data_IF_308675090000
#
_entry.id   IF_308675090000
#
_cell.length_a   1.000
_cell.length_b   1.000
_cell.length_c   1.000
_cell.angle_alpha   90.00
_cell.angle_beta   90.00
_cell.angle_gamma   90.00
#
_symmetry.space_group_name_H-M   'P 1'
#
loop_
_entity.id
_entity.type
_entity.pdbx_description
1 polymer ?
#
# COMPACT_ATOMS: atom_id res chain seq x y z
N UNK A 1 -1.87 -34.65 22.22
CA UNK A 1 -2.24 -32.97 22.32
C UNK A 1 -3.33 -33.07 23.16
N UNK A 2 -3.32 -32.54 24.17
CA UNK A 2 -4.46 -31.79 25.32
C UNK A 2 -5.28 -30.99 24.19
N UNK A 3 -6.34 -30.32 25.04
CA UNK A 3 -7.50 -30.31 23.93
C UNK A 3 -7.49 -28.26 24.16
N UNK A 4 -6.76 -27.79 25.13
CA UNK A 4 -6.13 -26.72 25.47
C UNK A 4 -4.97 -25.98 24.75
N UNK A 5 -3.97 -26.83 24.20
CA UNK A 5 -3.08 -27.00 23.56
C UNK A 5 -3.37 -26.61 21.56
N UNK A 6 -4.17 -27.47 21.70
CA UNK A 6 -4.85 -27.56 20.16
C UNK A 6 -5.14 -26.34 20.07
N UNK A 7 -6.46 -25.48 21.15
CA UNK A 7 -6.88 -24.54 20.71
C UNK A 7 -5.98 -23.14 20.66
N UNK A 8 -5.06 -23.45 21.12
CA UNK A 8 -3.82 -22.13 21.11
C UNK A 8 -3.37 -22.41 20.20
N UNK A 9 -2.97 -23.28 19.04
CA UNK A 9 -2.30 -23.35 17.94
C UNK A 9 -3.22 -22.77 16.81
N UNK A 10 -4.63 -23.72 17.46
CA UNK A 10 -6.17 -22.95 16.11
C UNK A 10 -6.22 -21.02 16.31
N UNK A 11 -6.26 -20.44 17.20
CA UNK A 11 -5.79 -19.68 17.48
C UNK A 11 -4.56 -18.68 16.42
N UNK A 12 -3.61 -19.26 16.77
CA UNK A 12 -2.26 -18.67 16.54
C UNK A 12 -2.36 -18.78 14.75
N UNK A 13 -3.04 -20.17 14.75
CA UNK A 13 -2.81 -19.90 13.09
C UNK A 13 -4.29 -19.01 12.28
N UNK A 14 -5.06 -18.40 13.53
CA UNK A 14 -6.24 -17.96 12.55
C UNK A 14 -5.68 -16.46 12.43
N UNK A 15 -4.97 -16.30 13.69
CA UNK A 15 -4.87 -14.81 14.38
C UNK A 15 -3.43 -14.36 13.26
N UNK A 16 -2.34 -15.06 13.01
CA UNK A 16 -1.18 -15.27 12.14
C UNK A 16 -2.07 -15.38 10.80
N UNK A 17 -2.74 -15.82 10.30
CA UNK A 17 -2.97 -16.01 8.55
C UNK A 17 -3.95 -14.50 8.17
N UNK A 18 -4.78 -13.86 9.58
CA UNK A 18 -5.58 -12.93 8.98
C UNK A 18 -4.37 -11.94 9.23
N UNK A 19 -3.74 -11.60 10.36
CA UNK A 19 -2.53 -10.50 10.37
C UNK A 19 -1.77 -10.50 8.97
N UNK A 20 -1.24 -11.46 8.21
CA UNK A 20 -0.39 -11.66 7.34
C UNK A 20 -1.45 -11.33 6.08
N UNK A 21 -2.45 -12.18 5.55
CA UNK A 21 -3.45 -11.26 4.63
C UNK A 21 -3.84 -10.06 4.43
N UNK A 22 -4.09 -9.49 5.52
CA UNK A 22 -4.56 -8.05 5.76
C UNK A 22 -3.62 -7.04 5.44
N UNK A 23 -1.93 -7.53 5.89
CA UNK A 23 -0.69 -6.99 5.92
C UNK A 23 -0.33 -6.76 4.65
N UNK A 24 -0.44 -8.27 3.75
CA UNK A 24 0.17 -8.57 2.17
C UNK A 24 -1.17 -7.66 1.38
N UNK A 25 -1.96 -7.53 1.67
CA UNK A 25 -2.85 -6.45 0.74
C UNK A 25 -3.75 -5.63 1.29
N UNK A 26 -2.50 -4.85 2.16
CA UNK A 26 -2.79 -3.65 2.20
C UNK A 26 -2.67 -2.66 1.66
N UNK A 27 -2.09 -2.59 0.40
CA UNK A 27 -1.19 -1.78 -0.34
C UNK A 27 -2.54 -1.87 -1.75
N UNK A 28 -3.43 -2.88 -1.63
CA UNK A 28 -4.40 -3.09 -2.64
C UNK A 28 -5.97 -2.43 -2.03
N UNK A 29 -6.32 -2.75 -0.65
CA UNK A 29 -7.20 -2.29 -0.19
C UNK A 29 -7.29 -0.32 -0.22
N UNK A 30 -5.74 -0.18 0.22
CA UNK A 30 -6.03 1.32 0.14
C UNK A 30 -6.09 2.12 -1.30
N UNK A 31 -5.69 1.94 -2.20
CA UNK A 31 -6.02 1.88 -3.74
C UNK A 31 -7.15 1.65 -4.43
N UNK A 32 -7.61 0.68 -3.82
CA UNK A 32 -9.07 0.58 -4.17
C UNK A 32 -10.48 0.14 -3.81
N UNK A 33 -10.62 0.22 -2.66
CA UNK A 33 -11.63 0.23 -1.83
C UNK A 33 -12.08 1.95 -1.07
N UNK A 34 -13.35 1.58 -0.73
CA UNK A 34 -13.38 3.07 -0.03
C UNK A 34 -12.36 2.94 1.67
N UNK A 35 -12.61 4.19 1.86
CA UNK A 35 -11.57 5.05 2.90
C UNK A 35 -12.16 4.16 4.34
N UNK A 36 -13.06 3.65 4.55
CA UNK A 36 -13.72 3.52 5.87
C UNK A 36 -13.24 1.54 5.75
N UNK A 37 -13.33 0.99 4.32
CA UNK A 37 -12.08 -0.48 4.40
C UNK A 37 -10.98 -0.27 4.83
N UNK A 38 -10.13 0.70 4.25
CA UNK A 38 -8.90 1.11 4.88
C UNK A 38 -8.88 1.15 6.20
N UNK A 39 -9.78 2.32 7.44
CA UNK A 39 -9.43 2.50 8.01
C UNK A 39 -9.64 1.17 9.37
N UNK A 40 -10.87 0.33 8.15
CA UNK A 40 -11.35 -1.33 9.37
C UNK A 40 -9.96 -1.84 8.66
N UNK A 41 -9.12 -2.34 7.27
CA UNK A 41 -7.93 -2.54 7.67
C UNK A 41 -6.75 -2.48 8.90
N UNK A 42 -6.63 -1.19 8.99
CA UNK A 42 -5.61 -0.43 9.52
C UNK A 42 -5.99 -0.73 11.46
N UNK A 43 -7.21 -0.92 11.74
CA UNK A 43 -7.46 -1.34 13.04
C UNK A 43 -7.48 -2.67 13.19
N UNK A 44 -7.79 -3.64 12.05
CA UNK A 44 -7.98 -4.88 12.20
C UNK A 44 -6.07 -5.77 12.57
N UNK A 45 -5.21 -4.87 11.48
CA UNK A 45 -3.98 -5.35 11.42
C UNK A 45 -3.27 -5.07 12.44
N UNK A 46 -3.55 -3.51 13.38
CA UNK A 46 -3.14 -3.07 14.77
C UNK A 46 -3.65 -4.37 15.87
N UNK A 47 -4.93 -4.14 15.94
CA UNK A 47 -5.71 -5.32 16.54
C UNK A 47 -5.18 -6.69 16.50
N UNK A 48 -5.18 -7.09 15.37
CA UNK A 48 -4.74 -8.88 15.46
C UNK A 48 -2.63 -9.05 15.65
N UNK A 49 -2.20 -7.70 15.28
CA UNK A 49 -0.68 -7.92 15.95
C UNK A 49 -0.63 -7.31 17.95
N UNK A 50 -1.41 -6.62 18.55
CA UNK A 50 -1.21 -6.80 19.74
C UNK A 50 -2.26 -8.33 19.92
N UNK A 51 -3.18 -8.69 19.54
CA UNK A 51 -3.19 -9.82 20.30
C UNK A 51 -1.88 -11.27 20.10
N UNK A 52 -1.34 -11.19 18.43
CA UNK A 52 -0.32 -11.80 18.48
C UNK A 52 0.78 -11.65 19.53
N UNK A 53 1.30 -10.53 19.74
CA UNK A 53 2.08 -9.91 20.96
C UNK A 53 2.20 -10.30 22.47
N UNK A 54 0.74 -10.22 22.59
CA UNK A 54 -0.36 -10.90 24.11
C UNK A 54 -0.21 -12.26 24.06
N UNK A 55 -0.50 -13.09 23.30
CA UNK A 55 -0.51 -14.23 22.83
C UNK A 55 1.15 -14.95 23.13
N UNK A 56 1.89 -14.38 22.51
CA UNK A 56 3.05 -14.93 22.50
C UNK A 56 3.57 -14.41 23.80
N UNK A 57 3.90 -13.35 24.42
CA UNK A 57 4.04 -13.18 25.84
C UNK A 57 3.24 -14.06 26.99
N UNK A 58 2.09 -14.48 26.64
CA UNK A 58 1.43 -15.58 27.37
C UNK A 58 1.90 -16.68 27.32
N UNK A 59 2.43 -16.97 25.55
CA UNK A 59 3.16 -18.67 25.98
C UNK A 59 4.73 -18.73 26.46
N UNK A 60 5.14 -17.88 26.27
CA UNK A 60 6.60 -17.32 26.70
C UNK A 60 6.18 -17.51 28.15
N UNK A 61 5.75 -17.13 28.91
CA UNK A 61 5.19 -17.76 30.64
C UNK A 61 5.39 -18.46 30.99
N UNK A 62 4.22 -19.29 30.33
CA UNK A 62 3.46 -20.54 29.65
C UNK A 62 5.09 -21.34 29.81
N UNK A 63 5.66 -21.75 29.01
CA UNK A 63 6.79 -22.43 28.41
C UNK A 63 7.75 -22.19 29.67
N UNK A 64 8.14 -20.84 30.36
CA UNK A 64 9.07 -20.44 31.28
C UNK A 64 8.51 -21.26 32.85
N UNK A 65 7.15 -21.64 33.26
CA UNK A 65 6.63 -22.17 34.19
C UNK A 65 6.46 -23.67 34.13
N UNK A 66 6.79 -24.03 33.11
CA UNK A 66 6.43 -25.71 32.96
C UNK A 66 7.85 -26.26 32.48
N UNK A 67 8.71 -25.88 32.40
CA UNK A 67 10.24 -26.06 31.82
C UNK A 67 10.56 -27.48 32.12
N UNK A 68 10.34 -27.98 33.41
CA UNK A 68 10.39 -29.28 33.96
C UNK A 68 9.89 -30.29 33.16
N UNK A 69 8.08 -29.90 32.45
CA UNK A 69 7.43 -30.99 31.56
C UNK A 69 6.76 -30.59 30.36
N UNK A 70 8.07 -30.24 29.68
CA UNK A 70 7.78 -29.43 28.59
C UNK A 70 7.77 -30.77 27.16
N UNK A 71 6.83 -30.41 26.81
CA UNK A 71 6.43 -31.23 25.08
C UNK A 71 6.75 -30.18 24.18
N UNK A 72 7.01 -30.62 22.95
CA UNK A 72 7.70 -29.65 21.48
C UNK A 72 6.54 -29.23 21.36
N UNK A 73 5.21 -30.15 21.93
CA UNK A 73 3.81 -29.01 21.32
C UNK A 73 3.73 -27.95 21.77
N UNK A 74 4.29 -27.18 23.21
CA UNK A 74 4.05 -25.97 23.45
C UNK A 74 4.67 -24.94 22.78
N UNK A 75 5.35 -25.42 22.02
CA UNK A 75 6.10 -24.98 20.68
C UNK A 75 5.81 -24.15 19.59
N UNK A 76 4.55 -24.65 18.82
CA UNK A 76 4.29 -24.21 18.22
C UNK A 76 3.83 -23.26 17.93
N UNK A 77 2.60 -22.89 18.74
CA UNK A 77 1.83 -21.52 18.88
C UNK A 77 3.51 -20.71 18.48
N UNK A 78 4.03 -20.69 19.59
CA UNK A 78 5.03 -19.55 19.52
C UNK A 78 5.84 -19.43 18.43
N UNK A 79 6.43 -20.60 17.80
CA UNK A 79 6.92 -20.58 16.42
C UNK A 79 5.76 -20.35 15.39
N UNK A 80 4.81 -19.95 15.26
CA UNK A 80 3.88 -19.17 14.15
C UNK A 80 4.27 -17.78 14.67
N UNK A 81 3.72 -17.32 15.92
CA UNK A 81 4.11 -15.89 16.61
C UNK A 81 5.43 -15.42 15.77
N UNK A 82 6.64 -16.16 16.50
CA UNK A 82 7.68 -15.48 15.35
C UNK A 82 8.01 -15.76 13.89
N UNK A 83 7.26 -16.51 13.26
CA UNK A 83 7.05 -16.41 11.95
C UNK A 83 6.64 -15.70 11.48
N UNK A 84 5.22 -14.82 11.88
CA UNK A 84 4.38 -14.09 11.29
C UNK A 84 4.75 -12.70 11.67
N UNK A 85 6.24 -12.49 12.82
CA UNK A 85 7.01 -11.36 13.11
C UNK A 85 7.84 -11.11 12.43
N UNK A 86 8.98 -12.26 11.73
CA UNK A 86 9.92 -11.97 11.22
C UNK A 86 9.87 -12.51 9.86
N UNK A 87 9.10 -12.77 9.19
CA UNK A 87 7.89 -13.04 8.30
C UNK A 87 8.33 -11.69 7.31
N UNK A 88 9.15 -11.82 5.91
CA UNK A 88 9.17 -10.33 5.38
C UNK A 88 8.16 -10.52 4.15
N UNK A 89 6.83 -10.21 4.90
CA UNK A 89 5.63 -10.41 4.39
C UNK A 89 5.66 -10.18 2.62
N UNK A 90 6.04 -9.41 2.22
CA UNK A 90 6.19 -8.84 0.63
C UNK A 90 5.01 -7.48 0.84
N UNK A 91 4.77 -7.31 0.14
CA UNK A 91 3.74 -6.67 -0.28
C UNK A 91 2.67 -6.92 -2.20
N UNK A 92 1.73 -6.80 -2.03
CA UNK A 92 0.93 -7.40 -3.37
C UNK A 92 1.91 -6.33 -4.24
N UNK A 93 2.10 -5.26 -3.89
CA UNK A 93 2.65 -4.18 -5.01
C UNK A 93 3.82 -5.07 -5.73
N UNK A 94 4.66 -5.75 -4.92
CA UNK A 94 5.38 -6.99 -5.53
C UNK A 94 4.97 -7.55 -7.19
N UNK A 95 4.01 -7.93 -7.59
CA UNK A 95 3.10 -8.47 -8.25
C UNK A 95 3.12 -7.06 -9.50
N UNK A 96 3.27 -6.18 -9.19
CA UNK A 96 2.38 -5.00 -10.72
C UNK A 96 3.83 -5.15 -10.89
N UNK A 97 3.30 -4.40 -12.59
CA UNK A 97 4.38 -4.31 -13.64
C UNK A 97 5.21 -3.79 -13.45
N UNK A 98 6.36 -3.73 -14.28
CA UNK A 98 7.52 -3.09 -13.81
C UNK A 98 7.14 -1.48 -14.59
N UNK A 99 7.64 -0.44 -13.85
CA UNK A 99 7.61 1.19 -14.16
C UNK A 99 8.58 1.69 -15.07
N UNK A 100 8.40 1.97 -15.66
CA UNK A 100 8.31 2.23 -17.56
C UNK A 100 8.64 3.84 -17.48
N UNK A 101 8.31 4.62 -16.87
CA UNK A 101 8.84 5.80 -16.56
C UNK A 101 7.54 7.01 -15.22
N UNK A 102 8.02 7.26 -14.20
CA UNK A 102 7.62 8.31 -13.07
C UNK A 102 7.34 9.95 -13.72
N UNK A 103 6.52 10.10 -13.33
CA UNK A 103 6.68 11.95 -12.74
C UNK A 103 6.42 12.62 -11.49
N UNK A 104 6.92 13.38 -10.77
CA UNK A 104 6.34 13.42 -9.68
C UNK A 104 6.13 15.83 -9.18
N UNK A 105 5.14 15.63 -8.30
CA UNK A 105 4.76 17.19 -8.12
C UNK A 105 4.94 17.08 -6.83
N UNK A 106 5.77 17.92 -6.33
CA UNK A 106 6.27 18.39 -4.49
C UNK A 106 5.71 19.59 -4.41
N UNK A 107 4.77 19.70 -3.52
CA UNK A 107 4.56 21.32 -3.02
C UNK A 107 4.69 21.47 -1.23
N UNK A 108 4.54 22.50 -1.34
CA UNK A 108 5.02 22.70 0.18
C UNK A 108 4.00 21.72 1.04
N UNK A 109 2.70 21.45 0.94
CA UNK A 109 1.79 21.29 1.85
C UNK A 109 1.09 19.41 0.85
N UNK A 110 1.02 19.48 -0.42
CA UNK A 110 0.89 18.18 -1.13
C UNK A 110 1.94 17.78 -2.23
N UNK A 111 2.14 16.74 -1.87
CA UNK A 111 3.16 15.37 -3.17
C UNK A 111 2.01 15.04 -3.91
N UNK A 112 2.25 14.65 -5.52
CA UNK A 112 1.90 13.68 -5.83
C UNK A 112 3.03 12.77 -6.94
N UNK A 113 2.82 11.83 -6.83
CA UNK A 113 3.60 9.80 -7.41
C UNK A 113 2.61 9.65 -8.43
N UNK A 114 3.01 10.28 -9.84
CA UNK A 114 2.53 9.22 -11.04
C UNK A 114 3.43 8.15 -11.53
N UNK A 115 3.03 7.24 -12.19
CA UNK A 115 4.26 6.24 -12.12
C UNK A 115 3.45 5.23 -13.38
N UNK A 116 3.82 5.39 -14.08
CA UNK A 116 3.25 4.80 -15.71
C UNK A 116 4.20 3.43 -15.96
N UNK A 117 3.23 2.32 -16.06
CA UNK A 117 3.89 0.82 -16.01
C UNK A 117 3.91 0.44 -17.12
N UNK A 118 4.69 -0.79 -17.94
CA UNK A 118 4.98 -1.16 -18.85
C UNK A 118 3.71 -1.91 -19.53
N UNK A 119 2.81 -2.69 -18.45
CA UNK A 119 1.48 -3.35 -19.23
C UNK A 119 0.20 -2.11 -19.49
N UNK A 120 0.79 -1.03 -19.77
CA UNK A 120 0.05 0.45 -20.18
C UNK A 120 -0.71 0.68 -19.00
N UNK A 121 -0.82 0.04 -17.63
CA UNK A 121 -1.42 0.72 -16.22
C UNK A 121 -0.94 2.10 -15.89
N UNK A 122 -1.52 2.90 -15.43
CA UNK A 122 -0.70 3.93 -14.81
C UNK A 122 -1.55 4.30 -13.15
N UNK A 123 -0.17 4.99 -12.27
CA UNK A 123 -1.50 5.06 -10.79
C UNK A 123 -0.96 6.51 -10.79
N UNK A 124 -1.22 7.12 -9.85
CA UNK A 124 -1.52 8.26 -9.41
C UNK A 124 -1.40 8.29 -7.95
N UNK A 125 -0.66 8.61 -6.99
CA UNK A 125 -0.83 8.76 -5.58
C UNK A 125 -0.71 10.28 -5.67
N UNK A 126 -1.99 10.59 -4.92
CA UNK A 126 -1.96 12.11 -4.27
C UNK A 126 -2.16 12.41 -3.27
N UNK A 127 -0.68 12.80 -2.57
CA UNK A 127 -0.92 12.89 -1.12
C UNK A 127 -1.25 14.63 -1.00
N UNK A 128 -2.61 15.02 -0.13
CA UNK A 128 -2.53 16.50 0.51
C UNK A 128 -2.57 16.61 1.95
N UNK A 129 -3.12 17.70 2.03
CA UNK A 129 -2.97 18.06 3.53
C UNK A 129 -3.50 17.62 4.61
N UNK A 130 -2.89 17.33 5.47
CA UNK A 130 -3.64 16.39 7.10
C UNK A 130 -3.74 14.60 6.10
N UNK A 131 -2.35 14.96 5.47
CA UNK A 131 -2.36 13.28 4.99
C UNK A 131 -3.48 12.68 4.23
N UNK A 132 -4.07 13.79 3.86
CA UNK A 132 -5.26 13.10 2.72
C UNK A 132 -4.63 12.19 1.27
N UNK A 133 -4.89 10.83 1.40
CA UNK A 133 -4.15 9.98 0.10
C UNK A 133 -5.19 9.59 -0.72
N UNK A 134 -5.09 9.95 -2.11
CA UNK A 134 -5.96 9.66 -3.11
C UNK A 134 -5.21 9.26 -4.09
N UNK A 135 -5.75 7.85 -4.59
CA UNK A 135 -5.47 6.90 -5.49
C UNK A 135 -6.35 6.79 -6.67
N UNK A 136 -5.54 7.22 -8.25
CA UNK A 136 -6.18 7.37 -9.15
C UNK A 136 -5.40 6.46 -10.37
N UNK A 137 -6.60 5.87 -10.61
CA UNK A 137 -5.27 4.37 -11.62
C UNK A 137 -6.55 4.58 -12.78
N UNK A 138 -5.82 3.40 -13.79
CA UNK A 138 -6.62 2.87 -14.57
C UNK A 138 -5.62 2.21 -15.57
N UNK A 139 -6.11 2.98 -17.05
CA UNK A 139 -4.49 2.84 -18.53
C UNK A 139 -4.26 4.23 -18.75
N UNK A 140 -2.76 4.05 -19.40
CA UNK A 140 -2.46 4.85 -19.98
C UNK A 140 -1.89 4.38 -21.71
N UNK A 141 -1.96 5.58 -22.31
CA UNK A 141 -1.12 5.41 -23.73
C UNK A 141 -0.53 6.40 -24.42
N UNK A 142 1.17 5.99 -25.38
CA UNK A 142 1.58 6.78 -25.37
C UNK A 142 1.70 7.29 -27.11
N UNK A 143 1.32 8.12 -27.76
CA UNK A 143 1.57 9.11 -28.99
C UNK A 143 2.34 9.57 -28.97
N UNK A 144 3.83 9.74 -29.46
CA UNK A 144 4.78 10.34 -29.90
C UNK A 144 4.63 11.67 -27.74
N UNK A 145 4.93 12.42 -28.45
CA UNK A 145 5.25 13.15 -26.36
C UNK A 145 3.70 13.29 -25.98
N UNK A 146 2.67 12.28 -26.69
CA UNK A 146 1.45 12.52 -26.01
C UNK A 146 1.28 11.76 -25.30
N UNK A 147 0.63 11.72 -23.62
CA UNK A 147 0.28 10.85 -23.23
C UNK A 147 -1.77 10.84 -23.47
N UNK A 148 -1.98 9.77 -23.15
CA UNK A 148 -3.78 9.57 -23.29
C UNK A 148 -3.86 8.63 -21.91
N UNK A 149 -4.51 9.09 -21.08
CA UNK A 149 -4.99 8.62 -19.86
C UNK A 149 -6.60 8.13 -19.86
N UNK A 150 -6.65 7.26 -19.28
CA UNK A 150 -8.30 6.57 -18.70
C UNK A 150 -8.63 6.39 -17.52
N UNK A 151 -9.17 7.26 -16.37
CA UNK A 151 -9.14 7.19 -15.14
C UNK A 151 -10.29 6.04 -14.72
N UNK A 152 -10.19 5.29 -13.86
CA UNK A 152 -11.63 4.26 -13.40
C UNK A 152 -12.29 5.10 -12.97
N UNK A 153 -12.33 5.95 -11.91
CA UNK A 153 -13.29 6.57 -10.89
C UNK A 153 -13.26 8.13 -11.99
N UNK A 154 -12.82 9.59 -11.35
CA UNK A 154 -12.68 10.63 -11.19
C UNK A 154 -11.18 11.26 -12.17
N UNK A 155 -11.46 12.05 -12.77
CA UNK A 155 -9.95 12.94 -13.49
C UNK A 155 -9.83 13.69 -12.41
N UNK A 156 -8.69 13.56 -12.52
CA UNK A 156 -7.56 14.74 -11.81
C UNK A 156 -7.85 16.41 -11.87
N UNK A 157 -8.54 16.99 -11.77
CA UNK A 157 -8.83 18.09 -12.95
C UNK A 157 -7.89 18.80 -13.47
N UNK A 158 -6.50 18.48 -12.57
CA UNK A 158 -5.29 19.39 -12.67
C UNK A 158 -4.44 19.13 -13.70
N UNK A 159 -4.88 17.62 -14.13
CA UNK A 159 -3.67 16.71 -14.92
C UNK A 159 -4.71 16.54 -16.15
N UNK A 160 -5.63 16.50 -16.40
CA UNK A 160 -6.81 15.84 -17.25
C UNK A 160 -6.49 14.42 -17.88
N UNK A 161 -6.88 14.30 -19.12
CA UNK A 161 -7.28 12.64 -19.72
C UNK A 161 -5.96 12.96 -20.85
N UNK A 162 -5.13 14.18 -20.98
CA UNK A 162 -4.25 14.28 -22.12
C UNK A 162 -3.13 15.27 -21.46
N UNK A 163 -1.77 14.22 -21.62
CA UNK A 163 -0.58 15.20 -21.06
C UNK A 163 0.60 15.15 -22.35
N UNK A 164 0.95 16.60 -22.42
CA UNK A 164 1.95 16.46 -23.67
C UNK A 164 3.31 16.32 -22.49
N UNK A 165 4.83 15.09 -22.86
CA UNK A 165 5.88 15.63 -22.84
C UNK A 165 6.73 16.77 -22.86
N UNK A 166 7.33 18.01 -22.53
CA UNK A 166 7.78 18.87 -23.20
C UNK A 166 8.40 19.70 -21.94
N UNK A 167 9.96 19.32 -22.32
CA UNK A 167 11.02 19.70 -21.68
C UNK A 167 11.05 19.48 -20.09
N UNK A 168 10.99 18.24 -20.16
CA UNK A 168 11.37 17.08 -18.63
C UNK A 168 9.84 17.43 -17.82
N UNK A 169 8.65 17.74 -18.08
CA UNK A 169 7.27 18.22 -17.36
C UNK A 169 6.58 17.48 -18.41
N UNK A 170 5.14 17.15 -17.72
CA UNK A 170 4.03 16.70 -18.01
C UNK A 170 3.49 18.60 -18.45
N UNK A 171 2.46 18.59 -19.64
CA UNK A 171 1.77 19.96 -19.69
C UNK A 171 0.18 19.10 -19.98
N UNK A 172 -1.15 19.47 -19.03
CA UNK A 172 -1.92 19.41 -19.72
C UNK A 172 -2.82 20.41 -20.69
N UNK A 173 -3.32 19.42 -21.36
CA UNK A 173 -3.81 19.79 -23.06
C UNK A 173 -5.28 20.13 -22.99
N UNK A 174 -5.99 19.60 -21.85
CA UNK A 174 -7.52 19.33 -22.02
C UNK A 174 -8.09 20.54 -21.73
N UNK A 175 -8.89 21.33 -22.50
CA UNK A 175 -9.71 22.35 -22.51
C UNK A 175 -9.99 22.80 -21.31
N UNK A 176 -10.94 21.72 -20.52
CA UNK A 176 -11.44 21.38 -19.64
C UNK A 176 -10.27 21.86 -18.11
N UNK A 177 -9.22 21.88 -18.26
CA UNK A 177 -7.91 21.88 -16.95
C UNK A 177 -7.59 23.34 -17.10
N UNK A 178 -7.60 24.11 -15.55
CA UNK A 178 -7.81 25.32 -15.52
C UNK A 178 -6.07 25.92 -15.99
N UNK A 179 -6.34 27.22 -16.59
CA UNK A 179 -4.89 27.93 -17.18
C UNK A 179 -3.75 27.73 -16.06
N UNK A 180 -3.75 28.11 -14.65
CA UNK A 180 -2.93 27.96 -13.87
C UNK A 180 -1.75 26.90 -14.24
N UNK A 181 -2.57 25.68 -14.26
CA UNK A 181 -2.10 24.12 -14.49
C UNK A 181 -1.45 24.22 -15.63
N UNK A 182 -1.84 25.01 -16.88
CA UNK A 182 -1.21 24.41 -18.37
C UNK A 182 0.19 25.88 -17.86
N UNK A 183 -0.03 26.36 -17.73
CA UNK A 183 0.73 27.90 -17.51
C UNK A 183 2.29 27.14 -16.74
N UNK A 184 1.62 27.05 -15.69
CA UNK A 184 3.00 26.20 -14.54
C UNK A 184 3.13 24.32 -14.35
N UNK A 185 3.14 23.71 -15.11
CA UNK A 185 3.27 21.89 -15.15
C UNK A 185 3.98 21.79 -13.93
N UNK A 186 2.64 21.16 -13.05
CA UNK A 186 2.99 20.67 -11.57
C UNK A 186 4.13 19.45 -11.69
N UNK A 187 3.56 18.71 -12.59
CA UNK A 187 4.79 17.02 -12.79
C UNK A 187 5.76 17.44 -13.51
N UNK A 188 6.78 17.27 -12.77
CA UNK A 188 8.26 16.55 -13.50
C UNK A 188 8.61 15.29 -13.63
N UNK A 189 9.45 15.07 -14.99
CA UNK A 189 9.94 13.31 -14.87
C UNK A 189 10.92 12.82 -14.32
N UNK A 190 10.29 11.88 -13.57
CA UNK A 190 11.12 10.80 -12.73
C UNK A 190 10.93 10.70 -11.37
N UNK A 191 11.51 10.29 -9.77
CA UNK A 191 10.59 10.64 -8.93
C UNK A 191 11.23 11.20 -8.32
N UNK A 192 10.02 11.88 -7.11
CA UNK A 192 10.22 12.82 -5.75
C UNK A 192 11.88 12.88 -5.34
N UNK A 193 12.34 14.51 -5.39
CA UNK A 193 13.66 14.44 -4.69
C UNK A 193 13.69 14.78 -3.60
N UNK A 194 12.69 15.43 -2.59
CA UNK A 194 12.15 15.59 -1.41
C UNK A 194 13.30 17.13 -1.39
N UNK A 195 12.73 17.61 -1.95
CA UNK A 195 13.18 19.42 -2.64
C UNK A 195 12.60 20.19 -1.96
N UNK A 196 11.64 20.11 -1.20
CA UNK A 196 10.64 20.86 -0.77
C UNK A 196 10.83 20.19 1.09
#
# INVERSE_FOLDING_TARGET
MDNSNKRKLITALITGLVFTFFAYYFGYIERFMPWWCELMARLLIAFTAILIFVNFIKQVIVIIKNRAALSLAYFYPLAIYISVILLPIGAWEDNLSKVKFGACYEGTQNQALMVFRADNSFELNWTGVFFANDWYMRTWQKNKDTLILKYSTMQVEAIGTKLLIDSGYLKPLDKTVPQRFKAFPMFYLGYCKGEN
#
